data_IF_235261190288
#
_entry.id   IF_235261190288
#
_cell.length_a   1.000
_cell.length_b   1.000
_cell.length_c   1.000
_cell.angle_alpha   90.00
_cell.angle_beta   90.00
_cell.angle_gamma   90.00
#
_symmetry.space_group_name_H-M   'P 1'
#
loop_
_entity.id
_entity.type
_entity.pdbx_description
1 polymer ?
#
# COMPACT_ATOMS: atom_id res chain seq x y z
N UNK A 1 40.52 -0.20 -23.37
CA UNK A 1 40.66 1.39 -23.24
C UNK A 1 38.98 1.61 -22.10
N UNK A 2 39.29 1.63 -21.05
CA UNK A 2 38.68 1.67 -19.55
C UNK A 2 38.68 3.33 -19.21
N UNK A 3 37.37 3.30 -18.90
CA UNK A 3 36.57 4.67 -18.13
C UNK A 3 36.06 3.94 -17.25
N UNK A 4 36.80 3.64 -15.68
CA UNK A 4 36.83 3.34 -14.87
C UNK A 4 37.75 4.12 -13.52
N UNK A 5 36.99 5.63 -13.13
CA UNK A 5 37.64 6.65 -12.60
C UNK A 5 37.24 8.23 -12.00
N UNK A 6 37.19 7.96 -11.42
CA UNK A 6 36.53 9.74 -10.23
C UNK A 6 35.05 9.53 -10.24
N UNK A 7 34.48 9.42 -9.22
CA UNK A 7 34.35 10.22 -8.06
C UNK A 7 34.64 9.37 -6.60
N UNK A 8 35.61 9.41 -6.04
CA UNK A 8 35.84 8.75 -4.60
C UNK A 8 36.66 9.89 -3.99
N UNK A 9 36.97 11.09 -3.54
CA UNK A 9 37.57 11.39 -2.96
C UNK A 9 36.87 12.89 -2.13
N UNK A 10 36.36 12.95 -1.16
CA UNK A 10 36.17 14.11 -0.57
C UNK A 10 34.94 13.88 0.39
N UNK A 11 35.62 13.26 1.46
CA UNK A 11 34.31 13.12 3.02
C UNK A 11 34.99 12.40 3.66
N UNK A 12 35.87 13.21 4.38
CA UNK A 12 36.27 12.60 5.48
C UNK A 12 37.14 13.90 6.39
N UNK A 13 36.04 14.53 7.13
CA UNK A 13 36.55 15.46 8.43
C UNK A 13 34.85 15.90 8.82
N UNK A 14 34.30 15.05 9.89
CA UNK A 14 33.71 15.72 10.74
C UNK A 14 33.10 14.25 11.90
N UNK A 15 33.61 14.34 13.08
CA UNK A 15 33.13 13.15 13.57
C UNK A 15 31.73 12.79 13.95
N UNK A 16 31.51 11.38 13.54
CA UNK A 16 29.75 11.07 14.03
C UNK A 16 29.47 9.88 13.89
N UNK A 17 29.53 8.55 14.72
CA UNK A 17 29.46 7.11 14.32
C UNK A 17 29.37 6.84 12.94
N UNK A 18 30.05 6.20 12.08
CA UNK A 18 29.81 5.73 10.67
C UNK A 18 29.04 4.48 10.12
N UNK A 19 28.69 3.68 11.30
CA UNK A 19 28.68 2.44 11.28
C UNK A 19 26.98 1.78 11.01
N UNK A 20 26.24 2.96 11.73
CA UNK A 20 24.71 3.13 11.13
C UNK A 20 24.01 3.16 10.39
N UNK A 21 24.93 3.93 9.33
CA UNK A 21 24.72 5.24 8.15
C UNK A 21 24.55 4.19 7.22
N UNK A 22 25.54 3.06 6.72
CA UNK A 22 25.65 2.50 5.77
C UNK A 22 24.76 1.13 6.19
N UNK A 23 24.14 0.67 6.76
CA UNK A 23 23.14 -0.03 7.36
C UNK A 23 21.68 -0.33 6.58
N UNK A 24 21.66 1.26 6.90
CA UNK A 24 19.96 1.67 6.87
C UNK A 24 19.66 1.58 4.91
N UNK A 25 20.81 2.57 5.01
CA UNK A 25 20.86 2.32 2.88
C UNK A 25 21.06 1.02 2.10
N UNK A 26 21.91 0.08 2.61
CA UNK A 26 21.79 -1.20 2.19
C UNK A 26 20.70 -1.96 2.43
N UNK A 27 19.83 -1.76 3.53
CA UNK A 27 18.45 -2.18 3.78
C UNK A 27 17.51 -1.48 3.06
N UNK A 28 16.85 -0.33 2.37
CA UNK A 28 16.65 0.79 1.43
C UNK A 28 16.99 0.20 0.47
N UNK A 29 17.83 -0.13 -0.04
CA UNK A 29 18.57 -0.46 -1.52
C UNK A 29 18.12 -1.98 -1.58
N UNK A 30 18.23 -2.72 -0.59
CA UNK A 30 18.13 -4.32 -0.74
C UNK A 30 16.42 -4.67 -0.53
N UNK A 31 15.98 -3.64 0.26
CA UNK A 31 14.31 -3.90 -0.08
C UNK A 31 13.74 -3.43 -1.24
N UNK A 32 14.29 -2.19 -2.15
CA UNK A 32 13.99 -2.10 -2.78
C UNK A 32 14.24 -3.00 -3.82
N UNK A 33 15.19 -3.43 -4.63
CA UNK A 33 15.23 -4.77 -4.80
C UNK A 33 14.63 -5.89 -5.09
N UNK A 34 14.04 -6.21 -3.87
CA UNK A 34 13.35 -7.48 -3.21
C UNK A 34 12.23 -6.98 -4.24
N UNK A 35 11.17 -5.59 -3.70
CA UNK A 35 10.17 -5.01 -4.39
C UNK A 35 10.23 -5.07 -5.62
N UNK A 36 11.10 -4.67 -6.27
CA UNK A 36 10.88 -4.66 -8.03
C UNK A 36 10.60 -6.06 -8.45
N UNK A 37 11.91 -7.09 -7.80
CA UNK A 37 11.41 -8.47 -8.56
C UNK A 37 10.07 -9.17 -8.39
N UNK A 38 9.25 -8.66 -6.82
CA UNK A 38 7.92 -9.28 -7.04
C UNK A 38 7.09 -8.29 -7.95
N UNK A 39 7.43 -7.25 -8.58
CA UNK A 39 6.78 -6.39 -9.52
C UNK A 39 7.03 -6.89 -11.20
N UNK A 40 8.21 -7.52 -11.24
CA UNK A 40 8.61 -7.62 -12.48
C UNK A 40 8.27 -9.35 -12.75
N UNK A 41 8.14 -10.16 -11.80
CA UNK A 41 8.13 -11.50 -11.76
C UNK A 41 7.03 -12.34 -12.33
N UNK A 42 5.92 -11.69 -12.79
CA UNK A 42 4.81 -12.37 -13.25
C UNK A 42 4.77 -12.95 -15.14
N UNK A 43 5.67 -13.98 -14.76
CA UNK A 43 5.58 -14.48 -16.29
C UNK A 43 4.31 -15.45 -16.23
N UNK A 44 3.78 -15.24 -17.51
CA UNK A 44 2.34 -15.47 -17.83
C UNK A 44 2.61 -16.85 -18.41
N UNK A 45 1.57 -18.20 -17.40
CA UNK A 45 1.18 -19.23 -18.45
C UNK A 45 1.12 -19.21 -19.61
N UNK A 46 1.51 -20.21 -20.44
CA UNK A 46 0.98 -19.83 -22.07
C UNK A 46 0.13 -21.13 -21.77
N UNK A 47 -1.44 -20.53 -22.38
CA UNK A 47 -2.68 -21.05 -22.46
C UNK A 47 -2.48 -22.05 -23.57
N UNK A 48 -1.87 -22.51 -24.25
CA UNK A 48 -2.84 -24.06 -25.29
C UNK A 48 -4.13 -23.90 -25.53
N UNK A 49 -4.47 -23.49 -26.33
CA UNK A 49 -5.74 -23.62 -27.23
C UNK A 49 -5.90 -25.18 -27.58
N UNK A 50 -6.72 -25.93 -26.74
CA UNK A 50 -7.26 -27.35 -26.94
C UNK A 50 -8.67 -27.57 -27.42
N UNK A 51 -9.93 -26.84 -28.25
CA UNK A 51 -11.00 -26.70 -28.78
C UNK A 51 -11.28 -28.77 -28.84
N UNK A 52 -12.59 -29.30 -28.33
CA UNK A 52 -13.27 -30.41 -28.78
C UNK A 52 -14.63 -30.32 -28.39
N UNK A 53 -15.49 -30.78 -29.00
CA UNK A 53 -17.23 -30.81 -29.22
C UNK A 53 -17.77 -31.60 -28.59
N UNK A 54 -19.08 -30.92 -28.25
CA UNK A 54 -20.49 -31.77 -27.69
C UNK A 54 -20.94 -33.36 -27.63
N UNK A 55 -21.71 -33.77 -26.92
CA UNK A 55 -22.51 -34.87 -26.83
C UNK A 55 -23.08 -35.09 -25.34
N UNK A 56 -24.59 -35.03 -26.01
CA UNK A 56 -25.50 -35.52 -24.83
C UNK A 56 -26.08 -37.20 -25.42
N UNK A 57 -27.08 -37.64 -24.46
CA UNK A 57 -28.48 -37.19 -23.79
C UNK A 57 -28.20 -38.05 -22.60
N UNK A 58 -29.30 -38.06 -21.73
CA UNK A 58 -30.46 -38.22 -20.66
C UNK A 58 -29.98 -39.61 -19.92
N UNK A 59 -30.58 -40.43 -18.47
CA UNK A 59 -31.58 -40.46 -18.35
C UNK A 59 -32.03 -40.90 -17.17
N UNK A 60 -32.90 -40.20 -16.64
CA UNK A 60 -33.38 -41.19 -15.09
C UNK A 60 -33.53 -40.74 -13.45
N UNK A 61 -34.73 -39.82 -13.30
CA UNK A 61 -35.04 -40.17 -12.01
C UNK A 61 -35.16 -41.53 -11.43
N UNK A 62 -35.38 -42.01 -10.10
CA UNK A 62 -36.54 -41.25 -8.96
C UNK A 62 -35.65 -40.54 -7.88
N UNK A 63 -36.82 -40.17 -7.15
CA UNK A 63 -36.68 -40.04 -5.59
C UNK A 63 -36.45 -40.80 -4.17
N UNK A 64 -35.99 -40.44 -3.24
CA UNK A 64 -35.99 -41.00 -2.00
C UNK A 64 -36.36 -39.77 -1.27
N UNK A 65 -37.35 -39.44 -0.19
CA UNK A 65 -38.00 -38.70 0.71
C UNK A 65 -36.47 -39.26 1.91
N UNK A 66 -35.84 -38.46 2.69
CA UNK A 66 -35.83 -39.07 3.79
C UNK A 66 -35.42 -38.06 4.66
N UNK A 67 -36.17 -37.84 6.33
CA UNK A 67 -35.89 -36.51 7.14
C UNK A 67 -35.19 -37.21 8.13
N UNK A 68 -33.90 -36.38 8.19
CA UNK A 68 -33.36 -36.46 9.28
C UNK A 68 -33.24 -34.84 10.40
N UNK A 69 -33.50 -35.40 11.22
CA UNK A 69 -33.24 -33.61 12.53
C UNK A 69 -31.89 -34.02 12.98
N UNK A 70 -30.88 -32.99 13.26
CA UNK A 70 -29.92 -32.77 14.12
C UNK A 70 -30.73 -32.42 15.44
N UNK A 71 -30.15 -33.13 16.38
CA UNK A 71 -29.13 -33.45 17.38
C UNK A 71 -28.23 -32.15 17.49
N UNK A 72 -28.87 -31.44 18.56
CA UNK A 72 -27.78 -30.66 19.34
C UNK A 72 -26.52 -30.75 19.75
N UNK A 73 -25.67 -30.64 19.78
CA UNK A 73 -24.06 -30.60 20.07
C UNK A 73 -22.94 -30.73 19.21
N UNK A 74 -21.83 -29.58 19.82
CA UNK A 74 -20.53 -29.28 19.51
C UNK A 74 -20.18 -28.39 18.66
N UNK A 75 -19.26 -27.98 19.20
CA UNK A 75 -18.29 -26.88 18.27
C UNK A 75 -18.53 -25.39 17.99
N UNK A 76 -18.06 -24.68 19.08
CA UNK A 76 -17.95 -22.79 18.39
C UNK A 76 -16.77 -23.25 17.98
N UNK A 77 -17.44 -23.01 16.43
CA UNK A 77 -16.57 -22.67 15.45
C UNK A 77 -16.45 -20.65 15.68
N UNK A 78 -15.32 -20.33 15.56
CA UNK A 78 -14.87 -19.06 15.67
C UNK A 78 -15.28 -18.70 14.21
N UNK A 79 -16.83 -18.04 13.95
CA UNK A 79 -17.18 -17.28 12.29
C UNK A 79 -16.05 -16.22 12.32
N UNK A 80 -15.90 -16.40 10.99
CA UNK A 80 -15.31 -15.45 10.13
C UNK A 80 -15.23 -13.96 11.26
N UNK A 81 -14.22 -13.43 11.08
CA UNK A 81 -14.74 -11.85 11.95
C UNK A 81 -15.31 -11.05 10.91
N UNK A 82 -16.54 -10.75 11.15
CA UNK A 82 -17.75 -9.34 10.60
C UNK A 82 -16.62 -8.42 10.22
N UNK A 83 -16.44 -8.34 8.71
CA UNK A 83 -15.75 -6.80 8.88
C UNK A 83 -17.00 -5.78 8.93
N UNK A 84 -17.43 -5.42 9.97
CA UNK A 84 -18.80 -5.12 10.17
C UNK A 84 -17.79 -3.20 9.76
N UNK A 85 -18.31 -2.92 8.61
CA UNK A 85 -18.17 -1.59 8.51
C UNK A 85 -19.00 -0.70 9.22
N UNK A 86 -18.40 0.26 10.06
CA UNK A 86 -18.82 1.26 11.21
C UNK A 86 -19.38 2.06 9.62
N UNK A 87 -20.67 2.46 9.76
CA UNK A 87 -21.34 3.28 8.79
C UNK A 87 -20.54 4.65 8.93
N UNK A 88 -20.03 5.57 8.14
CA UNK A 88 -19.20 6.23 7.98
C UNK A 88 -20.21 7.44 8.20
N UNK A 89 -19.73 8.18 9.56
CA UNK A 89 -20.02 8.95 9.97
C UNK A 89 -20.12 10.39 8.68
N UNK A 90 -21.55 11.01 8.83
CA UNK A 90 -22.07 12.08 7.61
C UNK A 90 -20.69 12.64 7.18
N UNK A 91 -20.18 12.84 5.72
CA UNK A 91 -19.73 13.82 5.30
C UNK A 91 -18.89 13.41 4.10
N UNK A 92 -18.02 12.08 4.14
CA UNK A 92 -17.84 11.44 2.91
C UNK A 92 -18.51 11.70 2.04
N UNK A 93 -18.13 12.33 0.85
CA UNK A 93 -18.45 12.47 -0.57
C UNK A 93 -18.05 10.88 -1.19
N UNK A 94 -18.97 10.17 -1.83
CA UNK A 94 -18.78 8.56 -2.54
C UNK A 94 -17.93 8.72 -3.53
N UNK A 95 -17.47 9.63 -3.58
CA UNK A 95 -16.57 10.17 -4.96
C UNK A 95 -14.69 9.96 -4.48
N UNK A 96 -14.69 10.00 -3.37
CA UNK A 96 -13.67 9.67 -2.85
C UNK A 96 -12.52 8.30 -2.02
N UNK A 97 -10.93 8.35 -2.37
CA UNK A 97 -10.65 6.83 -1.51
C UNK A 97 -10.73 7.10 -0.06
N UNK A 98 -10.97 6.25 0.68
CA UNK A 98 -11.42 6.07 1.95
C UNK A 98 -10.21 4.96 2.69
N UNK A 99 -9.63 4.85 3.64
CA UNK A 99 -8.66 4.10 4.46
C UNK A 99 -9.26 3.57 5.73
N UNK A 100 -9.16 2.61 6.12
CA UNK A 100 -9.54 1.93 7.32
C UNK A 100 -8.58 0.66 8.20
N UNK A 101 -7.97 1.67 9.04
CA UNK A 101 -6.50 0.57 9.11
C UNK A 101 -7.39 -0.25 10.66
N UNK A 102 -7.39 -1.46 10.67
CA UNK A 102 -7.59 -2.63 11.76
C UNK A 102 -6.46 -3.18 12.14
N UNK A 103 -6.73 -3.10 13.71
CA UNK A 103 -6.02 -4.95 14.24
C UNK A 103 -6.70 -5.92 13.58
N UNK A 104 -5.50 -6.65 13.30
CA UNK A 104 -6.18 -8.14 13.34
C UNK A 104 -5.42 -9.44 14.57
N UNK A 105 -6.39 -10.01 14.37
CA UNK A 105 -6.54 -11.00 15.84
C UNK A 105 -5.22 -11.74 15.87
N UNK A 106 -3.97 -11.53 14.45
CA UNK A 106 -3.27 -12.23 14.83
C UNK A 106 -1.68 -11.30 15.27
N UNK A 107 -2.21 -10.29 15.62
CA UNK A 107 -1.44 -9.34 15.77
C UNK A 107 -0.53 -8.23 14.90
N UNK A 108 -1.64 -8.74 13.33
CA UNK A 108 -0.89 -7.39 12.51
C UNK A 108 -2.09 -6.60 12.04
N UNK A 109 -1.32 -5.65 11.47
CA UNK A 109 -2.72 -4.33 11.09
C UNK A 109 -3.32 -4.88 9.74
N UNK A 110 -4.55 -4.75 9.42
CA UNK A 110 -5.16 -4.80 7.92
C UNK A 110 -5.36 -3.40 7.83
N UNK A 111 -5.38 -3.11 6.19
CA UNK A 111 -5.75 -1.72 5.62
C UNK A 111 -6.81 -2.05 5.21
N UNK A 112 -7.63 -1.68 4.81
CA UNK A 112 -9.02 -1.63 4.27
C UNK A 112 -8.97 -0.09 3.47
N UNK A 113 -9.34 -0.47 1.67
CA UNK A 113 -9.36 0.75 0.96
C UNK A 113 -10.49 -0.04 0.23
N UNK A 114 -11.34 1.14 0.63
CA UNK A 114 -12.35 1.68 -0.19
C UNK A 114 -12.12 3.11 -1.56
N UNK A 115 -11.86 2.51 -2.80
CA UNK A 115 -11.65 3.09 -3.87
C UNK A 115 -13.01 4.04 -4.50
N UNK A 116 -12.98 5.52 -4.78
CA UNK A 116 -14.19 5.73 -5.74
C UNK A 116 -14.67 5.16 -6.55
N UNK A 117 -14.04 4.08 -7.17
CA UNK A 117 -14.99 2.93 -8.24
C UNK A 117 -15.68 2.24 -7.24
N UNK A 118 -16.35 2.05 -6.12
CA UNK A 118 -16.97 1.33 -5.47
C UNK A 118 -16.13 -0.50 -4.96
N UNK A 119 -14.53 -0.41 -6.03
CA UNK A 119 -14.14 -1.37 -5.44
C UNK A 119 -13.34 -1.34 -3.84
N UNK A 120 -13.37 -2.32 -3.28
CA UNK A 120 -13.22 -2.51 -1.50
C UNK A 120 -11.88 -3.32 -2.02
N UNK A 121 -10.48 -3.13 -1.50
CA UNK A 121 -9.22 -4.02 -1.09
C UNK A 121 -8.97 -4.42 -0.11
N UNK A 122 -8.52 -5.51 0.23
CA UNK A 122 -7.99 -5.36 2.00
C UNK A 122 -6.16 -5.90 1.59
N UNK A 123 -5.79 -4.94 2.21
CA UNK A 123 -4.10 -4.95 2.40
C UNK A 123 -3.83 -5.59 3.64
N UNK A 124 -2.83 -6.61 3.13
CA UNK A 124 -1.93 -6.86 4.73
C UNK A 124 -0.91 -6.57 4.78
N UNK A 125 -0.52 -6.27 5.85
CA UNK A 125 0.76 -5.35 6.01
C UNK A 125 1.64 -6.08 7.25
N UNK A 126 3.01 -6.81 7.15
CA UNK A 126 3.49 -7.27 7.86
C UNK A 126 3.62 -6.19 9.01
N UNK A 127 3.39 -5.98 9.77
CA UNK A 127 3.47 -4.99 11.59
C UNK A 127 3.87 -5.31 11.84
N UNK A 128 4.25 -6.63 12.61
CA UNK A 128 4.58 -6.93 13.75
C UNK A 128 6.22 -6.60 14.53
N UNK A 129 7.04 -5.65 13.88
CA UNK A 129 8.20 -5.01 13.96
C UNK A 129 7.89 -3.72 15.08
N UNK A 130 7.12 -2.91 14.64
CA UNK A 130 6.49 -1.54 14.58
C UNK A 130 5.28 -1.51 15.36
N UNK A 131 5.57 -0.65 16.19
CA UNK A 131 4.36 0.06 17.38
C UNK A 131 3.37 0.50 16.05
N UNK A 132 3.44 1.56 15.31
CA UNK A 132 2.67 2.24 14.21
C UNK A 132 2.83 1.33 13.10
N UNK A 133 1.12 1.34 12.49
CA UNK A 133 1.54 0.19 10.80
C UNK A 133 1.72 1.11 10.09
N UNK A 134 2.60 0.19 9.58
CA UNK A 134 4.01 0.74 8.26
C UNK A 134 2.96 1.04 6.34
N UNK A 135 1.42 0.73 6.48
CA UNK A 135 0.82 1.22 5.63
C UNK A 135 -0.16 2.87 6.42
N UNK A 136 -0.43 2.91 7.50
CA UNK A 136 -0.37 4.39 8.08
C UNK A 136 0.58 5.11 8.21
N UNK A 137 2.10 5.16 7.97
CA UNK A 137 2.62 6.08 7.78
C UNK A 137 3.23 5.88 6.27
N UNK A 138 2.18 5.07 4.93
CA UNK A 138 2.69 5.72 3.95
C UNK A 138 1.62 6.28 3.40
N UNK A 139 0.10 6.17 3.91
CA UNK A 139 -0.93 7.11 3.86
C UNK A 139 -0.73 8.79 4.56
N UNK A 140 -0.06 8.49 5.72
CA UNK A 140 0.31 10.04 6.04
C UNK A 140 1.37 10.67 5.61
N UNK A 141 2.07 10.01 5.66
CA UNK A 141 3.47 10.72 4.48
C UNK A 141 3.46 11.64 3.11
N UNK A 142 2.60 10.36 2.45
CA UNK A 142 1.98 11.14 1.02
C UNK A 142 0.78 12.09 1.27
N UNK A 143 0.16 11.91 2.00
CA UNK A 143 -1.00 13.27 2.42
C UNK A 143 -0.72 14.54 2.59
N UNK A 144 0.11 14.11 3.50
CA UNK A 144 0.67 15.67 4.06
C UNK A 144 2.40 16.03 3.11
N UNK A 145 3.13 15.27 2.58
CA UNK A 145 3.95 15.43 1.48
C UNK A 145 3.40 15.87 0.07
N UNK A 146 1.89 15.32 -0.28
CA UNK A 146 1.65 15.78 -1.79
C UNK A 146 1.77 14.96 -2.17
N UNK A 147 2.50 14.03 -2.27
CA UNK A 147 2.63 13.01 -3.14
C UNK A 147 1.58 12.01 -3.56
N UNK A 148 1.52 12.65 -4.81
CA UNK A 148 0.01 11.97 -5.73
C UNK A 148 0.42 10.40 -6.60
N UNK A 149 1.39 9.95 -6.92
CA UNK A 149 1.98 8.87 -7.41
C UNK A 149 2.63 8.23 -6.51
N UNK A 150 2.73 8.22 -5.03
CA UNK A 150 3.08 7.50 -4.01
C UNK A 150 2.17 5.97 -4.54
N UNK A 151 2.37 5.20 -3.05
CA UNK A 151 1.25 3.61 -3.10
C UNK A 151 -0.11 4.01 -3.18
N UNK A 152 -0.60 5.22 -2.17
CA UNK A 152 -1.75 5.45 -1.70
C UNK A 152 -2.75 6.19 -2.86
N UNK A 153 -1.47 7.08 -3.53
CA UNK A 153 -2.13 7.95 -4.59
C UNK A 153 -1.90 6.60 -6.27
N UNK A 154 -1.28 5.84 -6.51
CA UNK A 154 -1.52 4.81 -7.42
C UNK A 154 -2.71 3.90 -7.22
N UNK A 155 -2.66 3.97 -5.89
CA UNK A 155 -4.06 3.00 -5.78
C UNK A 155 -5.79 3.63 -5.97
N UNK A 156 -5.59 4.46 -5.71
CA UNK A 156 -6.54 5.53 -5.58
C UNK A 156 -6.31 6.06 -7.28
N UNK A 157 -6.14 5.85 -7.84
CA UNK A 157 -5.74 5.37 -9.29
C UNK A 157 -6.44 4.23 -10.03
N UNK A 158 -6.15 3.65 -9.85
CA UNK A 158 -6.72 1.67 -9.70
C UNK A 158 -5.61 1.03 -10.15
N UNK A 159 -4.14 1.58 -9.69
CA UNK A 159 -3.42 0.18 -9.42
C UNK A 159 -4.12 -0.79 -7.94
N UNK A 160 -3.13 -2.05 -8.19
CA UNK A 160 -3.28 -3.15 -7.30
C UNK A 160 -2.44 -3.71 -6.67
N UNK A 161 -1.61 -3.50 -6.05
CA UNK A 161 -0.58 -4.44 -5.67
C UNK A 161 -0.72 -5.86 -5.76
N UNK A 162 0.22 -6.85 -5.92
CA UNK A 162 -0.14 -8.24 -5.58
C UNK A 162 -0.60 -8.71 -3.65
N UNK A 163 0.04 -7.83 -3.18
CA UNK A 163 -0.57 -7.96 -1.57
C UNK A 163 -1.38 -7.36 -1.49
N UNK A 164 -2.36 -7.25 -2.08
CA UNK A 164 -4.20 -6.66 -2.42
C UNK A 164 -4.85 -7.71 -2.51
N UNK A 165 -6.00 -7.99 -2.14
CA UNK A 165 -6.80 -8.77 -2.06
C UNK A 165 -8.57 -8.07 -2.70
N UNK A 166 -8.80 -8.26 -3.22
CA UNK A 166 -10.35 -7.46 -4.05
C UNK A 166 -11.33 -8.36 -3.23
N UNK A 167 -11.65 -7.54 -2.00
CA UNK A 167 -12.92 -8.11 -0.95
C UNK A 167 -14.32 -7.51 -1.12
N UNK A 168 -14.54 -6.84 -2.13
CA UNK A 168 -15.96 -6.36 -3.01
C UNK A 168 -16.03 -5.26 -3.87
N UNK A 169 -17.23 -5.45 -4.98
CA UNK A 169 -17.42 -4.74 -5.93
C UNK A 169 -16.76 -5.10 -7.28
N UNK A 170 -17.55 -4.59 -7.85
CA UNK A 170 -17.57 -5.63 -9.57
C UNK A 170 -15.94 -5.31 -9.90
N UNK A 171 -15.42 -6.79 -10.20
CA UNK A 171 -14.13 -6.47 -10.94
C UNK A 171 -13.61 -5.91 -12.53
N UNK A 172 -13.27 -5.00 -13.10
CA UNK A 172 -13.06 -4.49 -14.22
C UNK A 172 -12.27 -5.90 -15.14
N UNK A 173 -13.06 -5.98 -16.59
CA UNK A 173 -12.39 -6.61 -17.30
C UNK A 173 -10.63 -6.30 -17.51
N UNK A 174 -10.52 -4.99 -17.59
CA UNK A 174 -9.23 -4.26 -18.10
C UNK A 174 -8.34 -4.05 -16.73
N UNK A 175 -8.53 -4.27 -15.77
CA UNK A 175 -8.01 -4.04 -14.07
C UNK A 175 -6.56 -3.87 -14.43
N UNK A 176 -6.27 -5.08 -14.69
CA UNK A 176 -4.87 -5.54 -14.27
C UNK A 176 -3.86 -4.91 -15.76
N UNK A 177 -4.04 -4.56 -17.32
CA UNK A 177 -3.74 -3.79 -17.37
C UNK A 177 -3.73 -2.38 -17.48
N UNK A 178 -4.91 -1.87 -16.53
CA UNK A 178 -4.51 -0.46 -16.50
C UNK A 178 -3.74 -0.20 -15.07
N UNK A 179 -4.00 -1.40 -14.15
CA UNK A 179 -2.62 -1.56 -12.72
C UNK A 179 -1.68 -1.15 -13.63
N UNK A 180 -1.00 -2.68 -14.52
CA UNK A 180 0.43 -2.31 -14.63
C UNK A 180 0.40 -1.02 -15.64
N UNK A 181 0.15 -0.17 -16.26
CA UNK A 181 -0.25 1.08 -16.94
C UNK A 181 0.43 2.40 -15.87
N UNK A 182 -0.74 2.24 -14.63
CA UNK A 182 -0.26 3.35 -13.63
C UNK A 182 0.99 2.83 -13.66
N UNK A 183 1.38 1.84 -12.66
CA UNK A 183 2.06 1.46 -12.14
C UNK A 183 3.65 2.02 -12.98
N UNK A 184 3.87 1.44 -13.86
CA UNK A 184 4.56 1.80 -15.00
C UNK A 184 4.76 3.36 -14.80
N UNK A 185 4.35 4.76 -14.76
CA UNK A 185 3.89 5.97 -15.27
C UNK A 185 4.21 6.28 -13.85
N UNK A 186 4.02 5.59 -12.69
CA UNK A 186 4.43 6.39 -11.45
C UNK A 186 5.57 6.40 -11.11
N UNK A 187 6.48 7.51 -10.47
CA UNK A 187 7.73 7.84 -10.31
C UNK A 187 8.00 7.96 -8.93
N UNK A 188 6.18 8.41 -8.26
CA UNK A 188 6.71 8.57 -6.74
C UNK A 188 6.72 7.47 -5.97
N UNK A 189 6.63 6.22 -6.33
CA UNK A 189 6.40 4.68 -5.58
C UNK A 189 7.43 5.07 -4.72
N UNK A 190 8.80 4.89 -5.29
CA UNK A 190 10.09 4.76 -4.73
C UNK A 190 10.73 5.53 -3.78
N UNK A 191 10.52 7.08 -3.98
CA UNK A 191 10.21 8.20 -3.59
C UNK A 191 9.73 7.79 -1.87
N UNK A 192 8.53 7.95 -2.28
CA UNK A 192 7.22 7.72 -1.09
C UNK A 192 7.91 6.45 0.05
N UNK A 193 8.29 5.27 -0.04
CA UNK A 193 8.34 4.36 0.55
C UNK A 193 9.67 4.76 1.17
N UNK A 194 10.90 5.49 1.00
CA UNK A 194 12.01 6.37 1.05
C UNK A 194 11.89 7.08 2.51
N UNK A 195 11.14 8.09 1.89
CA UNK A 195 10.69 9.13 2.95
C UNK A 195 10.15 8.64 3.67
N UNK A 196 8.63 7.67 4.05
CA UNK A 196 8.15 6.92 4.27
C UNK A 196 7.81 6.38 5.84
N UNK A 197 9.46 5.72 5.33
CA UNK A 197 10.43 4.57 6.10
C UNK A 197 11.16 5.75 7.23
N UNK A 198 11.76 6.91 6.74
CA UNK A 198 12.56 7.70 7.35
C UNK A 198 11.97 8.53 8.81
N UNK A 199 10.79 9.20 8.49
CA UNK A 199 9.66 9.46 9.06
C UNK A 199 8.93 8.66 10.27
N UNK A 200 8.82 7.63 10.06
CA UNK A 200 8.45 6.53 10.23
C UNK A 200 9.18 5.88 11.70
N UNK A 201 10.64 5.52 10.94
CA UNK A 201 11.52 5.71 12.07
C UNK A 201 11.22 6.52 13.21
N UNK A 202 11.67 7.77 12.42
CA UNK A 202 11.59 8.94 13.65
C UNK A 202 10.44 8.53 14.78
N UNK A 203 9.75 8.68 14.34
CA UNK A 203 8.04 8.25 15.25
C UNK A 203 8.33 7.18 15.93
N UNK A 204 8.76 5.89 15.39
CA UNK A 204 8.87 4.79 16.11
C UNK A 204 10.22 4.63 17.31
N UNK A 205 10.68 5.48 17.30
CA UNK A 205 12.37 5.83 18.18
C UNK A 205 12.02 7.10 19.21
N UNK A 206 10.73 7.93 18.72
CA UNK A 206 10.50 9.07 19.28
C UNK A 206 11.42 9.92 18.98
N UNK A 207 12.50 10.39 18.01
CA UNK A 207 13.15 11.49 17.64
C UNK A 207 11.96 12.70 17.36
N UNK A 208 13.08 13.71 17.36
CA UNK A 208 12.25 14.71 16.73
C UNK A 208 12.29 14.62 15.15
N UNK A 209 11.82 15.48 14.73
CA UNK A 209 11.32 15.79 12.98
C UNK A 209 12.87 15.21 12.29
N UNK A 210 12.87 14.60 10.96
CA UNK A 210 14.01 13.70 10.65
C UNK A 210 14.31 14.95 8.95
N UNK A 211 14.38 16.11 9.26
CA UNK A 211 14.85 17.34 8.33
C UNK A 211 16.02 16.70 7.32
N UNK A 212 17.23 16.46 7.84
CA UNK A 212 18.32 15.76 7.72
C UNK A 212 18.28 14.32 6.52
N UNK A 213 17.37 13.49 7.21
CA UNK A 213 17.40 12.25 6.96
C UNK A 213 16.55 12.45 5.63
N UNK A 214 15.55 13.23 5.72
CA UNK A 214 14.72 13.12 4.59
C UNK A 214 15.32 13.38 3.21
N UNK A 215 16.09 14.94 3.62
CA UNK A 215 16.95 15.59 2.31
C UNK A 215 18.09 13.98 2.36
N UNK A 216 18.82 13.76 2.83
CA UNK A 216 19.69 12.24 2.46
C UNK A 216 18.91 11.26 1.75
N UNK A 217 17.73 10.77 2.70
CA UNK A 217 17.19 9.86 1.68
C UNK A 217 16.67 10.33 0.20
N UNK A 218 16.07 11.78 -0.14
CA UNK A 218 16.08 12.20 -1.36
C UNK A 218 17.54 12.31 -2.24
N UNK A 219 18.59 12.99 -1.50
CA UNK A 219 19.67 12.60 -2.75
C UNK A 219 20.40 11.42 -2.98
N UNK A 220 19.73 10.37 -2.32
CA UNK A 220 20.12 9.10 -2.66
C UNK A 220 19.30 8.43 -4.65
N UNK A 221 17.76 9.15 -4.23
CA UNK A 221 16.89 8.58 -5.57
C UNK A 221 16.99 9.83 -6.36
N UNK A 222 17.21 11.38 -6.25
CA UNK A 222 17.27 12.17 -6.86
C UNK A 222 18.68 13.56 -6.87
N UNK A 223 18.97 13.60 -8.02
CA UNK A 223 19.94 14.57 -7.88
C UNK A 223 19.69 16.39 -7.74
N UNK A 224 18.41 16.49 -7.93
CA UNK A 224 17.30 17.72 -7.71
C UNK A 224 17.63 17.84 -6.08
N UNK A 225 17.45 19.22 -5.98
CA UNK A 225 16.43 19.74 -4.45
C UNK A 225 15.53 19.08 -3.95
N UNK A 226 15.89 18.20 -2.89
CA UNK A 226 14.81 17.84 -2.00
C UNK A 226 13.03 18.93 -1.97
N UNK A 227 12.38 18.67 -2.94
CA UNK A 227 11.52 19.38 -3.05
C UNK A 227 10.38 19.67 -2.07
N UNK A 228 10.34 19.02 -0.35
CA UNK A 228 9.33 19.03 0.45
C UNK A 228 10.39 20.06 1.22
N UNK A 229 9.20 21.29 1.67
CA UNK A 229 9.23 21.62 2.76
C UNK A 229 9.30 21.94 3.85
N UNK A 230 10.64 22.21 4.81
CA UNK A 230 10.64 21.23 6.45
C UNK A 230 9.45 21.39 6.83
N UNK A 231 8.13 22.63 6.88
CA UNK A 231 6.78 22.83 7.54
C UNK A 231 6.10 21.36 7.33
N UNK A 232 6.24 20.50 6.13
CA UNK A 232 5.38 19.48 5.43
C UNK A 232 5.91 18.54 6.12
N UNK A 233 7.44 18.32 5.65
CA UNK A 233 8.01 17.01 7.07
C UNK A 233 7.31 16.95 8.41
N UNK A 234 7.43 18.18 9.30
CA UNK A 234 7.27 18.54 10.44
C UNK A 234 5.66 17.93 10.48
N UNK A 235 4.92 18.38 10.31
CA UNK A 235 3.40 18.12 9.73
C UNK A 235 3.34 16.52 9.70
N UNK A 236 3.67 15.91 8.77
CA UNK A 236 3.73 14.31 8.68
C UNK A 236 3.98 13.38 9.68
N UNK A 237 5.28 13.97 10.20
CA UNK A 237 5.80 13.64 11.34
C UNK A 237 4.86 13.83 12.87
N UNK A 238 4.53 15.11 13.09
CA UNK A 238 3.41 15.12 14.17
C UNK A 238 1.59 14.28 13.83
N UNK A 239 1.48 14.13 12.39
CA UNK A 239 0.31 14.06 12.46
C UNK A 239 0.71 12.29 12.44
N UNK A 240 1.93 11.91 11.96
CA UNK A 240 2.08 10.11 12.24
C UNK A 240 2.20 10.05 13.55
N UNK A 241 2.47 10.87 14.70
CA UNK A 241 2.54 10.56 16.10
C UNK A 241 1.58 10.72 16.63
N UNK A 242 0.80 11.17 16.52
CA UNK A 242 -0.70 11.49 16.82
C UNK A 242 -1.79 10.22 16.63
N UNK A 243 -1.57 10.02 14.90
CA UNK A 243 -2.22 8.89 14.97
C UNK A 243 -1.71 7.38 15.26
N UNK A 244 -0.38 7.46 15.57
CA UNK A 244 0.22 6.29 16.36
C UNK A 244 -0.43 6.11 17.46
N UNK A 245 -0.55 7.34 18.46
CA UNK A 245 -0.88 7.23 19.71
C UNK A 245 -2.26 6.94 19.93
N UNK A 246 -3.31 7.46 19.15
CA UNK A 246 -4.51 7.38 18.76
C UNK A 246 -4.75 4.97 18.03
N UNK A 247 -4.20 4.89 18.07
CA UNK A 247 -3.71 3.44 17.27
C UNK A 247 -3.38 2.82 18.43
N UNK A 248 -2.42 3.28 19.09
CA UNK A 248 -2.00 2.43 20.18
C UNK A 248 -2.56 2.24 21.43
N UNK A 249 -3.74 3.53 21.28
CA UNK A 249 -4.65 3.78 22.88
C UNK A 249 -6.54 2.89 22.34
N UNK A 250 -6.03 2.72 21.12
CA UNK A 250 -7.38 2.20 20.98
C UNK A 250 -7.25 0.76 19.99
N UNK A 251 -8.20 -0.01 20.37
CA UNK A 251 -9.11 -1.28 18.96
C UNK A 251 -9.66 -0.94 18.09
N UNK A 252 -10.80 0.37 17.82
CA UNK A 252 -11.18 0.35 17.77
C UNK A 252 -10.51 1.04 15.70
N UNK A 253 -11.20 0.98 14.89
CA UNK A 253 -10.74 0.99 13.62
C UNK A 253 -10.46 2.83 13.11
N UNK A 254 -8.83 3.05 12.84
CA UNK A 254 -8.59 4.03 12.21
C UNK A 254 -9.00 4.47 11.24
N UNK A 255 -10.40 5.52 11.04
CA UNK A 255 -10.88 6.03 9.59
C UNK A 255 -9.59 7.18 9.18
N UNK A 256 -9.46 6.92 7.78
CA UNK A 256 -8.22 8.04 7.32
C UNK A 256 -9.11 8.44 5.85
N UNK A 257 -9.71 9.32 5.64
CA UNK A 257 -9.86 10.42 4.19
C UNK A 257 -8.75 10.42 3.06
N UNK A 258 -8.91 9.93 2.17
CA UNK A 258 -7.96 10.14 1.01
C UNK A 258 -7.94 11.23 0.05
N UNK A 259 -7.62 12.45 0.06
CA UNK A 259 -8.12 13.51 -0.61
C UNK A 259 -8.22 13.09 -2.62
N UNK A 260 -9.42 13.22 -2.78
CA UNK A 260 -9.00 13.44 -4.31
C UNK A 260 -8.44 13.77 -5.34
N UNK A 261 -7.69 14.96 -4.98
CA UNK A 261 -6.35 15.60 -5.72
C UNK A 261 -4.74 14.55 -5.62
N UNK A 262 -4.99 13.91 -4.62
CA UNK A 262 -4.14 12.87 -4.55
C UNK A 262 -4.03 11.71 -4.86
N UNK A 263 -4.34 11.90 -6.04
CA UNK A 263 -4.58 10.74 -7.42
C UNK A 263 -3.32 10.83 -8.27
N UNK A 264 -3.18 9.58 -8.81
CA UNK A 264 -2.03 9.33 -9.61
C UNK A 264 -2.73 9.36 -10.92
N UNK A 265 -1.75 10.18 -11.99
CA UNK A 265 -2.55 10.18 -13.54
C UNK A 265 -2.46 8.83 -13.95
N UNK A 266 -3.64 8.64 -14.60
CA UNK A 266 -3.99 7.56 -15.78
C UNK A 266 -3.20 7.93 -17.12
N UNK A 267 -2.39 7.60 -17.43
CA UNK A 267 -2.06 8.01 -19.34
C UNK A 267 -3.30 8.21 -19.99
N UNK A 268 -3.91 7.08 -19.49
CA UNK A 268 -4.93 7.10 -20.52
C UNK A 268 -5.88 8.01 -20.61
N UNK A 269 -6.33 8.18 -19.25
CA UNK A 269 -7.63 9.52 -18.93
C UNK A 269 -6.91 10.53 -19.22
N UNK A 270 -5.91 10.82 -19.07
CA UNK A 270 -5.13 12.25 -19.85
C UNK A 270 -5.41 12.81 -20.95
N UNK A 271 -5.29 11.97 -21.57
CA UNK A 271 -5.51 11.69 -23.33
C UNK A 271 -6.98 12.03 -23.77
N UNK A 272 -7.53 11.85 -23.05
CA UNK A 272 -9.26 11.95 -23.28
C UNK A 272 -9.66 12.83 -22.56
N UNK A 273 -8.95 14.05 -21.35
CA UNK A 273 -9.41 15.10 -21.33
C UNK A 273 -8.51 16.29 -21.77
N UNK A 274 -7.58 15.99 -22.42
CA UNK A 274 -6.59 16.80 -23.43
C UNK A 274 -7.10 17.24 -24.90
N UNK A 275 -8.52 16.16 -25.36
CA UNK A 275 -9.08 16.21 -26.59
C UNK A 275 -10.36 17.08 -26.44
#
# INVERSE_FOLDING_TARGET
MPWAGVVLATYAARGSLPYIQGLLTVLIVARWTKFRTVVAGVSLPKFSHGGRRFGGPSTGLPSLFRSHTPSTSTRGLVTAAEIHWCVCKRGVTLDDMHLTFQHDPRGESLTLIRRADGAVFKLTSYTRKWRVPHDLSHAVTERELGVADGIFGVIAAGAVFSTMTQIEGKARYDAKVRSDRILKAAKGVGISEAIAAVIHEAVEKRRPTPYAEVRESWGVISQDPCPYPNEHIDRATTVLRELGEQWAASSEPLEFPWPARLRATDPKSARVRAR
#
